data_IF_695781264428
#
_entry.id   IF_695781264428
#
_cell.length_a   1.000
_cell.length_b   1.000
_cell.length_c   1.000
_cell.angle_alpha   90.00
_cell.angle_beta   90.00
_cell.angle_gamma   90.00
#
_symmetry.space_group_name_H-M   'P 1'
#
loop_
_entity.id
_entity.type
_entity.pdbx_description
1 polymer ?
#
# COMPACT_ATOMS: atom_id res chain seq x y z
N UNK A 1 15.51 23.78 -4.26
CA UNK A 1 15.21 24.32 -3.03
C UNK A 1 14.97 22.66 -2.09
N UNK A 2 15.90 22.66 -1.31
CA UNK A 2 15.52 21.27 -0.69
C UNK A 2 14.96 21.48 0.98
N UNK A 3 13.92 20.51 0.62
CA UNK A 3 13.03 20.73 2.13
C UNK A 3 14.17 20.15 3.45
N UNK A 4 14.89 19.68 3.43
CA UNK A 4 16.15 19.43 4.56
C UNK A 4 16.76 20.73 4.77
N UNK A 5 17.15 21.94 4.35
CA UNK A 5 18.29 22.72 4.53
C UNK A 5 17.98 23.44 5.20
N UNK A 6 17.79 23.23 6.27
CA UNK A 6 17.94 24.49 7.81
C UNK A 6 17.89 23.56 9.03
N UNK A 7 17.72 22.51 9.22
CA UNK A 7 17.84 21.38 10.38
C UNK A 7 19.08 21.61 11.33
N UNK A 8 18.82 21.84 12.38
CA UNK A 8 20.23 21.97 13.31
C UNK A 8 20.39 20.14 13.65
N UNK A 9 21.79 19.58 12.43
CA UNK A 9 21.99 18.45 12.73
C UNK A 9 22.59 18.04 13.95
N UNK A 10 23.30 19.40 14.83
CA UNK A 10 24.00 19.17 16.53
C UNK A 10 23.03 18.54 17.23
N UNK A 11 21.77 18.96 16.98
CA UNK A 11 20.40 18.62 18.29
C UNK A 11 19.73 17.61 18.11
N UNK A 12 20.21 16.92 16.66
CA UNK A 12 19.24 15.65 16.11
C UNK A 12 19.77 14.37 17.40
N UNK A 13 18.32 14.37 17.81
CA UNK A 13 18.20 12.99 18.61
C UNK A 13 17.05 11.43 17.75
N UNK A 14 16.56 12.51 16.91
CA UNK A 14 14.83 11.09 15.94
C UNK A 14 15.05 11.47 14.94
N UNK A 15 15.97 10.62 14.17
CA UNK A 15 15.44 10.47 12.45
C UNK A 15 13.93 10.34 11.89
N UNK A 16 13.24 11.03 11.43
CA UNK A 16 12.57 10.45 10.79
C UNK A 16 12.56 11.12 9.12
N UNK A 17 12.61 9.84 8.79
CA UNK A 17 12.04 9.19 7.09
C UNK A 17 11.10 9.32 6.40
N UNK A 18 10.65 10.10 5.58
CA UNK A 18 9.75 10.55 5.05
C UNK A 18 9.22 9.79 3.43
N UNK A 19 8.98 9.16 2.87
CA UNK A 19 8.73 8.50 1.61
C UNK A 19 7.57 8.48 0.64
N UNK A 20 7.70 9.33 -0.19
CA UNK A 20 6.98 9.53 -0.94
C UNK A 20 5.82 8.18 -2.63
N UNK A 21 5.08 8.68 -2.80
CA UNK A 21 4.60 7.40 -3.67
C UNK A 21 4.80 7.55 -4.86
N UNK A 22 4.47 6.98 -6.21
CA UNK A 22 4.59 6.08 -7.37
C UNK A 22 4.39 7.90 -7.89
N UNK A 23 4.96 8.53 -8.82
CA UNK A 23 5.12 9.70 -9.75
C UNK A 23 5.32 10.84 -8.62
N UNK A 24 5.79 10.44 -7.87
CA UNK A 24 5.50 11.26 -6.17
C UNK A 24 7.41 12.11 -6.73
N UNK A 25 7.06 13.33 -5.44
CA UNK A 25 8.25 13.94 -5.16
C UNK A 25 8.23 14.30 -3.59
N UNK A 26 9.31 14.61 -3.56
CA UNK A 26 9.38 15.04 -1.58
C UNK A 26 8.57 16.13 -1.26
N UNK A 27 8.33 17.10 -2.45
CA UNK A 27 7.35 17.97 -2.24
C UNK A 27 5.62 17.83 -1.42
N UNK A 28 5.14 16.65 -2.00
CA UNK A 28 3.73 15.86 -2.15
C UNK A 28 3.94 15.80 -0.25
N UNK A 29 5.33 15.63 0.16
CA UNK A 29 4.62 15.45 1.97
C UNK A 29 5.48 16.46 2.59
N UNK A 30 5.33 17.58 1.97
CA UNK A 30 5.44 18.87 2.60
C UNK A 30 4.52 18.88 4.00
N UNK A 31 3.28 19.09 3.55
CA UNK A 31 2.09 19.47 4.39
C UNK A 31 2.42 18.37 6.15
N UNK A 32 2.22 17.74 5.93
CA UNK A 32 2.56 16.30 6.80
C UNK A 32 4.14 16.46 7.49
N UNK A 33 4.73 16.98 6.75
CA UNK A 33 6.68 17.15 7.38
C UNK A 33 5.85 18.55 7.99
N UNK A 34 5.26 19.09 7.63
CA UNK A 34 5.62 20.79 8.04
C UNK A 34 4.53 20.83 9.85
N UNK A 35 3.58 19.93 9.26
CA UNK A 35 2.59 19.81 10.68
C UNK A 35 3.41 18.96 11.74
N UNK A 36 4.51 17.89 11.34
CA UNK A 36 5.50 17.06 12.47
C UNK A 36 6.51 18.39 12.61
N UNK A 37 7.02 18.68 12.15
CA UNK A 37 8.51 20.03 12.63
C UNK A 37 7.49 20.76 13.26
N UNK A 38 6.25 21.59 12.81
CA UNK A 38 5.94 22.43 13.67
C UNK A 38 5.64 22.23 15.56
N UNK A 39 5.01 20.93 15.36
CA UNK A 39 4.40 20.54 17.14
C UNK A 39 5.74 19.84 17.45
N UNK A 40 6.81 19.72 17.17
CA UNK A 40 8.00 18.91 17.67
C UNK A 40 9.20 20.01 17.72
N UNK A 41 9.05 20.81 17.31
CA UNK A 41 10.16 22.39 17.65
C UNK A 41 10.96 22.05 18.42
N UNK A 42 12.71 22.26 18.14
CA UNK A 42 13.65 22.26 18.99
C UNK A 42 13.42 21.06 19.85
N UNK A 43 12.58 20.12 19.69
CA UNK A 43 12.82 18.62 20.54
C UNK A 43 13.91 17.31 19.80
N UNK A 44 14.72 17.78 19.22
CA UNK A 44 15.63 16.88 18.16
C UNK A 44 14.97 16.23 17.39
N UNK A 45 14.16 16.61 16.58
CA UNK A 45 13.55 15.87 15.72
C UNK A 45 13.97 16.50 14.77
N UNK A 46 14.58 15.32 13.94
CA UNK A 46 15.75 15.72 12.26
C UNK A 46 14.17 14.95 11.11
N UNK A 47 13.89 15.71 10.47
CA UNK A 47 12.93 14.88 9.08
C UNK A 47 13.66 15.02 7.98
N UNK A 48 13.87 13.65 7.33
CA UNK A 48 14.42 13.48 5.90
C UNK A 48 13.59 13.09 4.88
N UNK A 49 13.57 13.57 3.69
CA UNK A 49 12.60 13.54 2.66
C UNK A 49 13.51 13.23 1.73
N UNK A 50 13.45 11.58 0.93
CA UNK A 50 14.87 10.79 0.79
C UNK A 50 14.28 11.37 -1.44
N UNK A 51 15.49 11.78 -2.10
CA UNK A 51 15.20 12.20 -3.48
C UNK A 51 15.19 10.92 -4.37
N UNK A 52 15.97 9.95 -4.36
CA UNK A 52 16.43 9.42 -4.77
C UNK A 52 15.23 8.42 -5.73
N UNK A 53 14.06 8.18 -5.58
CA UNK A 53 13.15 7.87 -5.93
C UNK A 53 12.08 8.55 -6.92
N UNK A 54 12.28 9.79 -6.80
CA UNK A 54 11.69 11.26 -7.49
C UNK A 54 10.65 11.00 -8.79
N UNK A 55 10.37 11.54 -9.10
CA UNK A 55 9.30 11.28 -10.67
C UNK A 55 9.38 9.61 -11.02
N UNK A 56 10.35 9.62 -12.21
CA UNK A 56 9.83 8.52 -13.38
C UNK A 56 10.81 7.05 -12.63
N UNK A 57 11.98 7.73 -11.39
CA UNK A 57 12.76 6.67 -10.84
C UNK A 57 11.77 5.78 -10.07
N UNK A 58 10.74 5.85 -9.80
CA UNK A 58 9.57 5.69 -9.31
C UNK A 58 9.44 3.79 -9.94
N UNK A 59 9.49 3.69 -11.40
CA UNK A 59 8.98 3.15 -12.30
C UNK A 59 10.45 1.86 -11.90
N UNK A 60 11.39 1.90 -11.14
CA UNK A 60 12.19 1.30 -10.82
C UNK A 60 12.18 -0.07 -10.10
N UNK A 61 10.71 -0.25 -9.41
CA UNK A 61 10.36 -1.15 -8.40
C UNK A 61 10.93 -0.75 -6.88
N UNK A 62 10.02 -1.69 -5.93
CA UNK A 62 10.03 -1.45 -4.80
C UNK A 62 12.07 -1.69 -4.11
N UNK A 63 12.44 -2.83 -4.75
CA UNK A 63 13.29 -3.42 -4.18
C UNK A 63 14.75 -2.27 -4.88
N UNK A 64 14.36 -2.05 -6.02
CA UNK A 64 16.32 -0.79 -6.18
C UNK A 64 15.68 0.34 -5.67
N UNK A 65 14.22 0.72 -5.38
CA UNK A 65 14.16 2.18 -4.64
C UNK A 65 14.45 2.13 -3.14
N UNK A 66 14.37 1.27 -2.57
CA UNK A 66 14.72 0.80 -1.33
C UNK A 66 16.05 0.72 -0.97
N UNK A 67 16.80 0.27 -2.01
CA UNK A 67 17.99 -0.09 -1.75
C UNK A 67 19.16 1.60 -1.93
N UNK A 68 18.37 2.19 -2.53
CA UNK A 68 18.86 3.52 -3.18
C UNK A 68 18.41 4.61 -1.87
N UNK A 69 17.07 4.25 -1.35
CA UNK A 69 16.67 5.48 -0.25
C UNK A 69 17.71 4.36 1.16
N UNK A 70 17.63 3.73 1.08
CA UNK A 70 18.69 3.12 2.47
C UNK A 70 20.02 3.59 2.15
N UNK A 71 20.55 3.57 1.13
CA UNK A 71 22.06 4.35 0.97
C UNK A 71 22.14 5.71 1.73
N UNK A 72 20.71 6.36 1.19
CA UNK A 72 20.45 7.63 1.61
C UNK A 72 20.59 8.10 3.29
N UNK A 73 19.55 7.24 3.53
CA UNK A 73 19.62 7.10 5.46
C UNK A 73 20.69 6.94 6.03
N UNK A 74 21.74 5.75 5.91
CA UNK A 74 22.81 5.32 6.15
C UNK A 74 23.73 6.30 6.05
N UNK A 75 23.54 7.43 4.82
CA UNK A 75 25.06 8.59 4.49
C UNK A 75 23.94 9.76 4.92
N UNK A 76 23.06 9.89 4.92
CA UNK A 76 22.31 11.18 6.34
C UNK A 76 22.86 10.65 7.52
N UNK A 77 22.94 9.65 7.99
CA UNK A 77 23.35 9.45 9.62
C UNK A 77 24.75 9.62 9.92
N UNK A 78 25.38 9.17 8.83
CA UNK A 78 27.00 9.57 8.83
C UNK A 78 27.38 10.52 8.70
N UNK A 79 26.25 11.95 8.28
CA UNK A 79 26.58 12.97 8.00
C UNK A 79 26.16 14.03 9.17
N UNK A 80 25.13 13.07 9.57
CA UNK A 80 24.73 13.94 11.68
C UNK A 80 25.58 13.62 12.24
N UNK A 81 26.14 12.42 12.26
CA UNK A 81 27.36 12.25 13.21
C UNK A 81 28.64 12.84 13.20
N UNK A 82 28.81 13.35 12.11
CA UNK A 82 29.98 13.75 11.53
C UNK A 82 29.91 15.63 11.58
N UNK A 83 28.64 15.93 11.54
CA UNK A 83 28.37 17.68 12.25
C UNK A 83 28.27 17.61 13.44
N UNK A 84 28.39 16.30 14.69
CA UNK A 84 28.40 16.28 16.45
C UNK A 84 26.62 15.72 16.84
N UNK A 85 25.91 15.89 16.27
CA UNK A 85 24.45 15.11 16.38
C UNK A 85 24.64 13.52 16.58
N UNK A 86 23.75 12.97 17.02
CA UNK A 86 23.50 11.79 17.54
C UNK A 86 22.00 11.26 17.26
N UNK A 87 22.08 10.65 16.42
CA UNK A 87 20.75 9.81 16.27
C UNK A 87 20.09 8.54 17.37
N UNK A 88 19.58 8.65 18.40
CA UNK A 88 19.06 7.58 19.00
C UNK A 88 17.88 6.60 18.66
N UNK A 89 16.73 7.68 17.63
CA UNK A 89 15.54 6.79 17.48
C UNK A 89 15.28 6.91 15.83
N UNK A 90 14.58 6.44 15.55
CA UNK A 90 13.88 6.17 14.09
C UNK A 90 12.67 5.92 13.89
N UNK A 91 11.90 7.00 12.68
CA UNK A 91 10.75 6.14 12.43
C UNK A 91 10.86 6.65 11.15
N UNK A 92 9.52 5.48 11.33
CA UNK A 92 9.73 6.02 8.96
C UNK A 92 8.35 5.63 8.55
N UNK A 93 7.91 7.11 7.53
CA UNK A 93 6.48 7.39 7.09
C UNK A 93 6.46 6.78 5.67
N UNK A 94 5.09 6.23 5.33
CA UNK A 94 5.21 5.79 3.89
C UNK A 94 4.01 6.21 3.02
N UNK A 95 4.03 7.20 2.01
CA UNK A 95 2.44 7.26 1.50
C UNK A 95 2.36 6.10 0.05
N UNK A 96 1.43 5.98 -0.13
CA UNK A 96 1.07 5.04 -1.13
C UNK A 96 2.58 4.19 -1.60
N UNK A 97 2.73 3.60 -2.42
CA UNK A 97 4.15 2.92 -2.66
C UNK A 97 5.01 3.17 -2.19
N UNK A 98 5.49 4.35 -1.39
CA UNK A 98 6.23 4.82 -0.52
C UNK A 98 6.08 3.77 0.53
N UNK A 99 5.29 3.44 1.35
CA UNK A 99 5.03 2.86 2.54
C UNK A 99 4.89 1.31 1.85
N UNK A 100 5.21 0.57 0.96
CA UNK A 100 5.84 -0.49 0.34
C UNK A 100 7.16 -0.62 0.50
N UNK A 101 8.42 0.73 -0.12
CA UNK A 101 9.28 0.83 0.10
C UNK A 101 9.88 1.00 0.96
N UNK A 102 9.29 1.65 2.06
CA UNK A 102 9.33 1.52 3.97
C UNK A 102 9.40 0.37 4.20
N UNK A 103 8.65 -0.86 4.00
CA UNK A 103 8.58 -2.01 4.41
C UNK A 103 9.64 -2.81 4.01
N UNK A 104 10.40 -2.35 2.83
CA UNK A 104 11.44 -3.24 2.25
C UNK A 104 12.75 -2.63 2.83
N UNK A 105 13.08 -1.11 3.09
CA UNK A 105 13.78 -0.57 3.50
C UNK A 105 14.24 -1.13 5.27
N UNK A 106 12.87 -1.37 5.84
CA UNK A 106 13.10 -1.77 7.17
C UNK A 106 13.59 -2.80 7.50
N UNK A 107 13.60 -3.68 6.56
CA UNK A 107 14.35 -5.44 7.02
C UNK A 107 15.52 -4.86 6.18
N UNK A 108 16.21 -4.17 4.84
CA UNK A 108 17.26 -3.82 5.17
C UNK A 108 18.02 -3.06 6.20
N UNK A 109 17.39 -2.15 6.69
CA UNK A 109 18.01 -1.15 8.11
C UNK A 109 18.15 -2.31 9.64
N UNK A 110 17.34 -3.45 9.23
CA UNK A 110 17.09 -4.40 10.40
C UNK A 110 18.42 -5.89 10.13
N UNK A 111 18.73 -5.69 8.62
CA UNK A 111 19.36 -6.72 8.24
C UNK A 111 20.76 -6.14 8.51
N UNK A 112 21.43 -4.99 8.24
CA UNK A 112 22.54 -4.03 8.29
C UNK A 112 22.33 -3.05 10.22
N UNK A 113 21.87 -4.12 10.59
CA UNK A 113 22.43 -3.47 12.72
C UNK A 113 21.99 -2.30 12.55
N UNK A 114 21.11 -1.67 12.06
CA UNK A 114 20.89 -0.11 12.36
C UNK A 114 20.30 -0.24 13.45
N UNK A 115 19.20 -1.26 13.48
CA UNK A 115 18.25 -1.15 14.59
C UNK A 115 19.04 -1.53 16.21
N UNK A 116 20.46 -2.10 15.82
CA UNK A 116 20.84 -2.70 16.91
C UNK A 116 21.81 -1.36 17.91
N UNK A 117 21.29 -0.30 17.27
CA UNK A 117 21.73 0.94 18.05
C UNK A 117 21.45 2.12 17.31
N UNK A 118 20.01 1.81 16.79
CA UNK A 118 18.83 3.01 16.98
C UNK A 118 17.56 2.47 17.21
N UNK A 119 16.80 3.06 17.89
CA UNK A 119 15.39 2.33 18.50
C UNK A 119 14.84 3.18 17.53
N UNK A 120 14.13 1.77 16.71
CA UNK A 120 12.41 2.02 15.92
C UNK A 120 11.24 2.42 16.68
N UNK A 121 11.10 3.60 16.41
CA UNK A 121 9.89 4.12 17.17
C UNK A 121 8.42 3.99 16.68
N UNK A 122 7.72 5.38 15.70
CA UNK A 122 6.97 4.83 14.66
C UNK A 122 6.91 4.47 13.50
N UNK A 123 6.54 3.21 12.79
CA UNK A 123 6.49 2.98 11.38
C UNK A 123 4.57 3.55 10.88
N UNK A 124 4.62 4.15 10.03
CA UNK A 124 3.23 5.15 9.72
C UNK A 124 3.27 4.70 8.21
N UNK A 125 1.71 4.29 7.21
CA UNK A 125 1.76 4.55 6.22
C UNK A 125 0.44 5.15 5.87
N UNK A 126 0.47 5.75 4.67
CA UNK A 126 -0.77 6.53 4.11
C UNK A 126 -1.13 5.97 2.89
N UNK A 127 -2.52 5.20 2.59
CA UNK A 127 -2.76 4.58 1.77
C UNK A 127 -2.36 3.89 1.24
N UNK A 128 -1.25 3.38 1.49
CA UNK A 128 -0.18 2.35 0.93
C UNK A 128 -0.91 1.04 0.69
N UNK A 129 -1.31 0.41 -0.58
CA UNK A 129 -1.23 -1.04 -0.96
C UNK A 129 -0.40 -2.22 -0.43
N UNK A 130 -0.74 -2.51 0.83
CA UNK A 130 -0.67 -3.60 1.47
C UNK A 130 -0.23 -4.70 1.14
N UNK A 131 -1.57 -5.37 0.44
CA UNK A 131 -1.91 -6.44 -0.43
C UNK A 131 -1.49 -6.33 -2.13
N UNK A 132 -1.30 -5.21 -2.63
CA UNK A 132 -0.98 -4.85 -3.91
C UNK A 132 -2.36 -3.89 -4.27
N UNK A 133 -2.30 -3.82 -5.65
CA UNK A 133 -3.80 -3.08 -5.97
C UNK A 133 -4.54 -3.88 -7.33
N UNK A 134 -4.24 -5.52 -7.31
CA UNK A 134 -4.93 -6.22 -7.60
C UNK A 134 -6.13 -5.86 -7.24
N UNK A 135 -7.35 -6.14 -8.14
CA UNK A 135 -8.83 -6.01 -8.07
C UNK A 135 -9.21 -7.29 -7.71
N UNK A 136 -10.40 -7.17 -6.59
CA UNK A 136 -10.99 -9.17 -6.52
C UNK A 136 -11.98 -8.77 -7.49
N UNK A 137 -12.70 -8.04 -7.52
CA UNK A 137 -13.78 -7.73 -8.56
C UNK A 137 -13.89 -8.75 -9.60
N UNK A 138 -14.41 -9.42 -9.92
CA UNK A 138 -15.30 -10.35 -11.11
C UNK A 138 -15.42 -9.23 -12.08
N UNK A 139 -15.09 -9.68 -12.98
CA UNK A 139 -15.73 -9.13 -14.63
C UNK A 139 -14.74 -8.26 -15.28
N UNK A 140 -14.90 -8.20 -16.86
CA UNK A 140 -13.92 -7.54 -17.88
C UNK A 140 -13.36 -6.13 -17.34
N UNK A 141 -13.96 -5.44 -16.98
CA UNK A 141 -13.08 -3.75 -16.31
C UNK A 141 -11.59 -4.48 -15.20
N UNK A 142 -11.77 -5.19 -13.85
CA UNK A 142 -11.30 -5.71 -13.13
C UNK A 142 -10.42 -6.11 -13.80
N UNK A 143 -10.72 -7.52 -14.97
CA UNK A 143 -9.39 -8.32 -15.39
C UNK A 143 -8.84 -7.26 -16.61
N UNK A 144 -8.92 -6.18 -17.22
CA UNK A 144 -8.68 -5.32 -17.69
C UNK A 144 -7.56 -4.67 -16.70
N UNK A 145 -7.94 -4.00 -16.02
CA UNK A 145 -7.40 -3.29 -15.33
C UNK A 145 -5.98 -4.12 -13.93
N UNK A 146 -6.25 -5.52 -14.09
CA UNK A 146 -5.52 -5.93 -13.61
C UNK A 146 -4.56 -6.76 -14.62
N UNK A 147 -4.43 -6.58 -15.92
CA UNK A 147 -3.68 -7.02 -16.71
C UNK A 147 -2.75 -5.62 -17.27
N UNK A 148 -3.73 -4.69 -17.09
CA UNK A 148 -3.16 -3.13 -17.85
C UNK A 148 -1.74 -3.00 -17.32
N UNK A 149 -2.64 -2.37 -16.25
CA UNK A 149 -1.68 -1.43 -14.80
C UNK A 149 -0.16 -2.79 -14.43
N UNK A 150 -0.37 -4.20 -14.55
CA UNK A 150 0.75 -4.55 -14.12
C UNK A 150 1.54 -4.35 -15.17
N UNK A 151 1.51 -4.35 -16.57
CA UNK A 151 2.24 -4.16 -18.13
C UNK A 151 2.75 -2.91 -18.18
N UNK A 152 1.98 -2.02 -17.36
CA UNK A 152 2.34 -0.25 -17.97
C UNK A 152 3.04 0.40 -16.73
N UNK A 153 3.32 -0.01 -15.40
CA UNK A 153 3.93 0.41 -14.44
C UNK A 153 5.11 0.07 -14.49
N UNK A 154 5.88 -0.56 -15.54
CA UNK A 154 7.26 -1.45 -15.06
C UNK A 154 7.24 -2.17 -14.09
N UNK A 155 8.67 -2.82 -13.73
CA UNK A 155 8.79 -3.23 -12.39
C UNK A 155 8.01 -3.10 -10.86
N UNK A 156 7.90 -1.68 -10.96
CA UNK A 156 6.85 -1.26 -9.71
C UNK A 156 4.97 -1.55 -9.78
N UNK A 157 4.87 -1.66 -11.24
CA UNK A 157 3.40 -2.32 -11.44
C UNK A 157 3.66 -3.85 -11.38
N UNK A 158 4.77 -4.85 -11.52
CA UNK A 158 4.83 -6.09 -11.88
C UNK A 158 4.16 -6.71 -10.61
N UNK A 159 5.11 -5.57 -9.03
CA UNK A 159 5.48 -6.39 -7.84
C UNK A 159 4.00 -5.66 -6.76
N UNK A 160 3.23 -4.41 -7.25
CA UNK A 160 2.27 -4.32 -6.71
C UNK A 160 0.85 -4.92 -7.23
N UNK A 161 0.90 -5.47 -8.22
CA UNK A 161 -0.25 -6.43 -9.02
C UNK A 161 0.62 -7.82 -8.71
N UNK A 162 1.30 -8.27 -7.77
CA UNK A 162 1.22 -9.43 -7.40
C UNK A 162 2.35 -10.37 -8.89
N UNK A 163 2.42 -10.07 -9.66
CA UNK A 163 2.74 -10.93 -10.91
C UNK A 163 4.27 -11.22 -10.94
N UNK A 164 4.98 -10.02 -10.03
CA UNK A 164 6.37 -10.67 -10.16
C UNK A 164 6.70 -12.13 -9.38
N UNK A 165 8.17 -12.44 -10.01
CA UNK A 165 9.26 -13.38 -9.06
C UNK A 165 9.71 -12.82 -8.69
N UNK A 166 9.97 -13.25 -7.45
CA UNK A 166 11.14 -12.25 -6.54
C UNK A 166 12.34 -13.28 -6.87
N UNK A 167 12.91 -12.76 -7.28
CA UNK A 167 14.32 -13.60 -7.44
C UNK A 167 14.11 -14.87 -7.51
N UNK A 168 13.42 -15.19 -8.41
CA UNK A 168 13.55 -17.04 -8.84
C UNK A 168 12.89 -17.12 -7.79
N UNK A 169 12.08 -16.85 -6.18
CA UNK A 169 11.56 -18.13 -5.37
C UNK A 169 10.32 -18.50 -5.95
N UNK A 170 9.76 -18.47 -6.79
CA UNK A 170 8.66 -18.78 -7.34
C UNK A 170 7.29 -17.69 -6.72
N UNK A 171 7.65 -16.79 -6.02
CA UNK A 171 6.69 -15.73 -4.90
C UNK A 171 6.56 -14.65 -5.22
N UNK A 172 5.77 -13.17 -5.27
CA UNK A 172 6.13 -12.30 -5.51
C UNK A 172 6.34 -11.34 -4.43
N UNK A 173 7.26 -10.40 -4.60
CA UNK A 173 7.46 -9.81 -3.36
C UNK A 173 6.91 -9.21 -2.00
N UNK A 174 6.11 -8.62 -2.20
CA UNK A 174 4.79 -8.56 -1.25
C UNK A 174 4.78 -9.71 -0.36
N UNK A 175 4.41 -11.08 -0.80
CA UNK A 175 4.25 -12.10 -0.15
C UNK A 175 5.80 -12.37 0.50
N UNK A 176 6.78 -12.29 0.13
CA UNK A 176 8.16 -12.03 0.46
C UNK A 176 7.84 -11.24 2.15
N UNK A 177 7.21 -10.10 1.85
CA UNK A 177 7.84 -9.13 2.91
C UNK A 177 6.56 -9.15 4.00
N UNK A 178 5.63 -10.05 3.59
CA UNK A 178 4.46 -10.28 4.72
C UNK A 178 4.96 -11.73 5.30
N UNK A 179 6.24 -12.73 5.12
CA UNK A 179 6.77 -13.36 5.24
C UNK A 179 7.36 -13.52 7.01
N UNK A 180 6.57 -13.85 8.16
CA UNK A 180 7.03 -13.98 9.44
C UNK A 180 8.49 -14.01 9.72
N UNK A 181 8.95 -15.05 9.12
CA UNK A 181 10.42 -15.63 8.73
C UNK A 181 11.51 -14.55 8.34
N UNK A 182 10.76 -13.62 7.13
CA UNK A 182 11.64 -12.30 6.69
C UNK A 182 12.06 -11.53 7.61
N UNK A 183 13.16 -10.84 6.78
CA UNK A 183 14.16 -9.74 7.87
C UNK A 183 12.82 -8.39 7.72
N UNK A 184 12.05 -8.28 7.06
CA UNK A 184 11.00 -7.29 6.99
C UNK A 184 9.86 -7.10 7.59
N UNK A 185 9.35 -8.51 8.21
CA UNK A 185 8.51 -9.03 9.66
C UNK A 185 8.86 -8.32 10.78
N UNK A 186 10.20 -9.05 10.86
CA UNK A 186 11.12 -9.28 11.92
C UNK A 186 11.65 -7.58 11.85
N UNK A 187 11.78 -6.91 10.77
CA UNK A 187 12.39 -5.49 11.40
C UNK A 187 11.06 -4.55 11.95
N UNK A 188 10.35 -4.66 11.06
CA UNK A 188 9.20 -4.04 11.37
C UNK A 188 8.31 -4.29 13.03
N UNK A 189 8.44 -5.56 13.66
CA UNK A 189 7.87 -6.04 14.86
C UNK A 189 8.78 -4.89 16.38
N UNK A 190 10.49 -4.45 15.24
CA UNK A 190 11.06 -4.03 16.37
C UNK A 190 10.16 -2.55 16.68
N UNK A 191 9.42 -1.96 15.96
CA UNK A 191 8.77 -0.80 15.89
C UNK A 191 7.94 -0.47 17.14
N UNK A 192 7.67 0.17 17.98
CA UNK A 192 7.11 0.81 19.46
C UNK A 192 5.75 0.93 18.56
N UNK A 193 5.76 1.95 17.98
CA UNK A 193 3.65 2.26 17.14
C UNK A 193 3.82 1.80 15.67
N UNK A 194 2.54 1.37 15.39
CA UNK A 194 2.72 0.92 14.30
C UNK A 194 1.67 1.28 13.43
N UNK A 195 1.30 2.48 12.61
CA UNK A 195 -0.30 2.53 12.42
C UNK A 195 -0.35 3.05 10.81
N UNK A 196 -1.79 2.54 10.32
CA UNK A 196 -1.94 2.65 9.06
C UNK A 196 -3.24 3.21 8.79
N UNK A 197 -3.22 4.42 7.74
CA UNK A 197 -4.53 5.83 7.58
C UNK A 197 -4.73 5.40 6.61
N UNK A 198 -6.27 4.36 6.16
CA UNK A 198 -6.80 4.03 4.67
C UNK A 198 -7.97 4.64 4.74
N UNK A 199 -7.94 5.30 3.24
CA UNK A 199 -9.45 5.86 2.73
C UNK A 199 -10.45 4.64 3.00
N UNK A 200 -11.61 5.19 3.19
CA UNK A 200 -12.50 4.36 3.15
C UNK A 200 -13.86 4.48 2.10
N UNK A 201 -13.43 5.62 1.40
CA UNK A 201 -14.32 6.11 -0.06
C UNK A 201 -13.55 6.98 -0.78
N UNK A 202 -13.71 6.37 -2.20
CA UNK A 202 -12.85 7.41 -2.93
C UNK A 202 -11.77 7.71 -3.35
N UNK A 203 -10.90 6.36 -2.78
CA UNK A 203 -9.62 6.61 -2.92
C UNK A 203 -9.73 5.43 -4.22
N UNK A 204 -9.13 5.69 -5.78
CA UNK A 204 -9.44 4.80 -6.71
C UNK A 204 -8.01 4.20 -6.83
N UNK A 205 -7.21 4.76 -6.59
CA UNK A 205 -6.11 4.23 -6.36
C UNK A 205 -5.35 2.99 -5.37
N UNK A 206 -5.81 2.79 -4.33
CA UNK A 206 -5.47 1.91 -3.06
C UNK A 206 -7.25 1.88 -2.38
N UNK A 207 -7.79 1.34 -3.15
CA UNK A 207 -8.88 0.42 -1.94
C UNK A 207 -8.17 -0.07 -0.35
N UNK A 208 -9.81 0.48 0.10
CA UNK A 208 -9.38 -0.05 1.78
C UNK A 208 -8.95 -1.07 2.33
N UNK A 209 -9.31 -2.37 1.78
CA UNK A 209 -9.11 -3.88 2.29
C UNK A 209 -7.47 -3.87 1.59
N UNK A 210 -7.09 -3.30 0.79
CA UNK A 210 -5.63 -3.40 0.58
C UNK A 210 -5.02 -2.67 1.02
N UNK A 211 -5.07 -1.44 1.63
CA UNK A 211 -4.71 -0.39 2.36
C UNK A 211 -5.10 -0.58 3.76
N UNK A 212 -6.08 -0.90 4.60
CA UNK A 212 -6.08 -2.06 5.64
C UNK A 212 -5.62 -3.08 6.39
N UNK A 213 -5.04 -3.82 5.30
CA UNK A 213 -4.83 -5.22 5.06
C UNK A 213 -6.22 -5.99 6.21
N UNK A 214 -7.30 -5.67 5.23
CA UNK A 214 -8.57 -6.49 5.78
C UNK A 214 -8.89 -7.53 4.65
N UNK A 215 -9.52 -8.89 5.16
CA UNK A 215 -10.46 -10.02 4.93
C UNK A 215 -11.59 -9.34 4.17
N UNK A 216 -12.42 -8.05 4.76
CA UNK A 216 -13.61 -7.71 4.65
C UNK A 216 -13.48 -6.12 3.91
N UNK A 217 -14.73 -5.66 3.23
CA UNK A 217 -14.42 -3.82 3.18
C UNK A 217 -16.39 -4.34 3.64
N UNK A 218 -16.51 -3.10 4.60
CA UNK A 218 -17.78 -3.14 5.22
C UNK A 218 -18.11 -1.61 4.89
N UNK A 219 -17.50 -0.97 3.79
CA UNK A 219 -17.26 0.30 3.51
C UNK A 219 -17.95 0.48 2.05
N UNK A 220 -18.66 -0.72 1.16
CA UNK A 220 -18.32 -0.86 -0.23
C UNK A 220 -19.96 -0.29 -0.02
N UNK A 221 -20.86 -0.06 0.68
CA UNK A 221 -22.45 0.45 0.73
C UNK A 221 -22.26 0.95 2.27
N UNK A 222 -21.91 2.54 2.17
CA UNK A 222 -22.06 3.04 2.87
C UNK A 222 -23.53 3.62 3.12
N UNK A 223 -24.69 3.16 2.45
CA UNK A 223 -26.07 3.42 2.94
C UNK A 223 -26.43 2.31 4.07
N UNK A 224 -25.73 1.48 4.12
CA UNK A 224 -25.82 -0.01 4.64
C UNK A 224 -25.61 0.34 5.87
N UNK A 225 -24.86 0.92 6.33
CA UNK A 225 -23.61 0.98 7.51
C UNK A 225 -23.59 2.42 8.41
N UNK A 226 -23.36 2.81 9.41
CA UNK A 226 -23.55 3.49 10.52
C UNK A 226 -21.80 3.32 10.89
N UNK A 227 -21.65 4.49 10.25
CA UNK A 227 -19.78 4.37 11.01
C UNK A 227 -19.75 5.14 12.08
N UNK A 228 -18.34 5.20 12.74
CA UNK A 228 -18.12 5.82 13.95
C UNK A 228 -16.85 6.54 14.12
N UNK A 229 -17.34 8.03 14.03
CA UNK A 229 -15.87 8.61 13.89
C UNK A 229 -15.57 8.93 15.75
N UNK A 230 -13.81 8.83 15.90
CA UNK A 230 -13.32 9.06 17.20
C UNK A 230 -14.18 10.67 17.56
N UNK A 231 -14.23 10.51 18.82
CA UNK A 231 -14.42 11.92 19.52
C UNK A 231 -12.89 12.86 19.77
N UNK A 232 -13.41 14.30 19.66
CA UNK A 232 -12.85 14.95 19.51
C UNK A 232 -11.60 15.88 18.22
N UNK A 233 -12.34 15.57 17.42
CA UNK A 233 -12.13 15.86 15.65
C UNK A 233 -13.31 17.24 14.65
N UNK A 234 -12.52 18.00 14.67
CA UNK A 234 -13.17 19.49 13.69
C UNK A 234 -14.04 18.84 12.77
N UNK A 235 -13.17 17.53 12.17
CA UNK A 235 -14.36 17.03 11.14
C UNK A 235 -14.23 15.39 11.19
N UNK A 236 -15.17 14.90 11.32
CA UNK A 236 -15.29 13.37 11.25
C UNK A 236 -14.79 12.38 10.89
N UNK A 237 -13.92 12.63 10.57
CA UNK A 237 -12.51 11.56 9.45
C UNK A 237 -12.51 10.31 10.10
N UNK A 238 -11.84 10.23 11.05
CA UNK A 238 -10.90 9.25 11.62
C UNK A 238 -11.95 8.22 12.30
N UNK A 239 -12.16 7.21 11.98
CA UNK A 239 -12.87 6.15 12.61
C UNK A 239 -12.41 4.99 13.39
N UNK A 240 -13.30 4.84 14.79
CA UNK A 240 -12.82 4.22 15.96
C UNK A 240 -11.74 2.83 15.29
N UNK A 241 -10.68 2.74 15.57
CA UNK A 241 -9.59 1.13 15.08
C UNK A 241 -10.46 0.32 15.82
N UNK A 242 -11.03 0.34 16.71
CA UNK A 242 -11.82 -0.84 17.43
C UNK A 242 -13.06 -1.52 17.19
N UNK A 243 -13.73 -0.58 16.77
CA UNK A 243 -15.20 -0.77 15.99
C UNK A 243 -15.60 0.70 15.02
N UNK A 244 -15.03 0.44 13.73
CA UNK A 244 -15.26 1.44 12.76
C UNK A 244 -16.83 1.60 12.35
N UNK A 245 -17.55 0.51 12.11
CA UNK A 245 -18.81 0.62 11.49
C UNK A 245 -19.52 -0.58 12.18
N UNK A 246 -20.37 -0.17 12.19
CA UNK A 246 -21.97 -1.54 12.43
C UNK A 246 -22.75 -1.27 11.10
N UNK A 247 -23.82 -2.49 11.04
CA UNK A 247 -24.24 -2.91 10.11
C UNK A 247 -26.14 -1.97 10.55
N UNK A 248 -26.17 -0.93 9.45
CA UNK A 248 -27.77 -0.63 9.97
C UNK A 248 -28.90 -1.71 9.87
N UNK A 249 -29.38 -1.57 10.70
CA UNK A 249 -30.90 -2.14 10.61
C UNK A 249 -31.84 -1.73 9.57
N UNK A 250 -31.89 -0.58 9.16
CA UNK A 250 -32.57 -0.48 8.21
C UNK A 250 -32.18 -0.02 6.80
N UNK A 251 -31.76 -0.22 5.35
CA UNK A 251 -31.75 -0.01 4.60
C UNK A 251 -32.27 0.94 4.28
N UNK A 252 -31.77 2.28 4.07
CA UNK A 252 -32.46 3.32 3.25
C UNK A 252 -32.84 3.30 1.87
N UNK A 253 -33.59 2.88 1.25
CA UNK A 253 -33.46 2.60 -0.23
C UNK A 253 -33.06 3.47 -0.94
N UNK A 254 -31.62 3.03 -1.35
CA UNK A 254 -30.68 3.67 -2.14
C UNK A 254 -31.96 4.55 -3.26
N UNK A 255 -31.32 5.62 -3.56
CA UNK A 255 -32.64 6.07 -4.28
C UNK A 255 -32.14 5.88 -5.71
N UNK A 256 -32.77 4.58 -6.21
CA UNK A 256 -32.37 4.49 -7.98
C UNK A 256 -32.82 5.46 -8.28
N UNK A 257 -31.56 6.09 -8.98
CA UNK A 257 -31.89 7.30 -10.15
C UNK A 257 -33.09 6.32 -11.16
N UNK A 258 -33.92 7.17 -11.52
CA UNK A 258 -35.17 6.75 -12.06
C UNK A 258 -34.58 6.67 -13.94
N UNK A 259 -34.73 5.96 -14.63
CA UNK A 259 -34.50 5.97 -15.80
C UNK A 259 -34.61 7.13 -16.81
N UNK A 260 -35.43 7.93 -16.43
CA UNK A 260 -35.48 9.49 -16.90
C UNK A 260 -34.48 10.55 -16.64
N UNK A 261 -34.47 10.30 -15.09
CA UNK A 261 -33.28 11.11 -15.00
C UNK A 261 -31.49 10.73 -15.06
N UNK A 262 -31.14 8.97 -15.47
CA UNK A 262 -30.08 8.74 -16.19
C UNK A 262 -30.18 9.77 -17.15
N UNK A 263 -31.14 9.00 -18.08
CA UNK A 263 -31.03 9.83 -19.65
C UNK A 263 -30.72 11.52 -19.38
N UNK A 264 -31.68 12.52 -18.42
CA UNK A 264 -31.06 13.51 -18.26
C UNK A 264 -29.52 13.61 -18.10
N UNK A 265 -29.48 12.94 -17.43
CA UNK A 265 -28.09 13.35 -16.83
C UNK A 265 -26.51 12.93 -18.12
N UNK A 266 -27.42 11.68 -18.46
CA UNK A 266 -26.10 11.42 -20.00
C UNK A 266 -26.07 12.03 -21.09
N UNK A 267 -27.65 13.20 -21.33
CA UNK A 267 -27.34 13.96 -22.41
C UNK A 267 -26.83 15.55 -21.75
N UNK A 268 -26.76 15.78 -20.36
CA UNK A 268 -26.76 16.72 -20.13
C UNK A 268 -24.47 16.97 -20.34
N UNK A 269 -24.41 15.67 -19.70
CA UNK A 269 -23.28 15.13 -20.09
C UNK A 269 -22.27 15.07 -21.18
N UNK A 270 -23.67 14.80 -22.45
CA UNK A 270 -23.07 14.33 -23.75
C UNK A 270 -21.92 15.12 -24.13
N UNK A 271 -21.44 16.50 -24.43
CA UNK A 271 -20.32 17.05 -24.68
C UNK A 271 -18.47 16.45 -23.98
N UNK A 272 -19.09 16.14 -22.82
CA UNK A 272 -17.97 15.91 -21.78
C UNK A 272 -17.48 14.48 -22.40
N UNK A 273 -18.51 13.11 -22.29
CA UNK A 273 -18.67 12.20 -22.98
C UNK A 273 -17.56 11.71 -24.74
N UNK A 274 -18.26 13.11 -25.24
CA UNK A 274 -17.73 13.24 -26.67
C UNK A 274 -15.97 13.55 -26.79
N UNK A 275 -15.99 14.58 -26.11
CA UNK A 275 -14.60 15.01 -25.55
C UNK A 275 -13.40 14.06 -24.98
N UNK A 276 -14.52 13.05 -24.03
CA UNK A 276 -13.58 11.96 -23.92
C UNK A 276 -13.53 10.70 -24.82
N UNK A 277 -14.21 10.83 -25.40
CA UNK A 277 -14.37 9.39 -26.83
C UNK A 277 -13.35 9.93 -27.84
N UNK A 278 -13.02 11.51 -28.00
CA UNK A 278 -12.58 11.84 -29.24
C UNK A 278 -10.83 11.55 -28.65
N UNK A 279 -10.75 12.08 -27.24
CA UNK A 279 -9.99 12.46 -26.88
C UNK A 279 -8.61 10.88 -25.94
N UNK A 280 -9.49 9.87 -25.66
CA UNK A 280 -8.74 8.72 -25.29
C UNK A 280 -8.34 8.05 -26.70
N UNK A 281 -8.87 7.72 -27.97
CA UNK A 281 -8.53 7.15 -29.04
C UNK A 281 -6.57 7.74 -29.19
N UNK A 282 -6.56 9.33 -28.90
CA UNK A 282 -5.56 9.70 -29.09
C UNK A 282 -4.59 9.49 -27.80
N UNK A 283 -5.26 9.66 -26.66
CA UNK A 283 -4.04 9.52 -25.45
C UNK A 283 -4.05 8.40 -25.12
N UNK A 284 -4.64 7.17 -25.02
CA UNK A 284 -3.99 6.40 -25.04
C UNK A 284 -2.81 5.69 -25.34
N UNK A 285 -3.00 5.64 -27.00
CA UNK A 285 -1.78 5.46 -27.50
C UNK A 285 -0.35 6.07 -27.11
N UNK A 286 0.02 7.30 -27.09
CA UNK A 286 0.28 8.13 -26.53
C UNK A 286 0.60 7.78 -24.99
N UNK A 287 -0.13 7.23 -24.11
CA UNK A 287 -0.15 7.01 -23.15
C UNK A 287 0.84 5.48 -23.01
N UNK A 288 0.78 4.20 -23.70
CA UNK A 288 1.21 3.46 -24.10
C UNK A 288 3.09 3.26 -24.47
N UNK A 289 3.36 4.44 -25.68
CA UNK A 289 4.56 4.78 -25.90
C UNK A 289 5.10 5.19 -24.91
N UNK A 290 4.86 6.19 -24.14
CA UNK A 290 5.13 6.38 -23.31
C UNK A 290 5.53 5.84 -22.26
N UNK A 291 4.59 4.87 -21.70
CA UNK A 291 4.94 3.60 -20.71
C UNK A 291 5.59 2.60 -21.32
N UNK A 292 5.40 2.20 -22.25
CA UNK A 292 6.97 1.70 -22.85
C UNK A 292 8.63 2.47 -22.95
N UNK A 293 8.14 3.49 -23.27
CA UNK A 293 9.21 4.09 -23.38
C UNK A 293 10.23 4.38 -21.38
N UNK A 294 9.46 4.46 -20.78
CA UNK A 294 9.76 4.24 -19.48
C UNK A 294 10.00 3.12 -18.59
N UNK A 295 9.49 2.17 -19.44
CA UNK A 295 9.52 0.33 -18.95
C UNK A 295 11.16 0.12 -19.48
N UNK A 296 11.22 0.77 -20.82
CA UNK A 296 12.92 0.28 -21.41
C UNK A 296 14.15 1.47 -20.33
N UNK A 297 13.66 2.33 -20.07
CA UNK A 297 14.90 3.67 -19.38
C UNK A 297 14.57 2.46 -18.20
N UNK A 298 14.16 2.49 -17.46
CA UNK A 298 13.78 1.76 -15.92
C UNK A 298 14.31 0.29 -16.02
N UNK A 299 14.45 -0.59 -16.92
CA UNK A 299 14.74 -1.89 -17.20
C UNK A 299 16.51 -1.57 -17.21
N UNK A 300 16.83 -0.37 -18.52
CA UNK A 300 18.25 0.10 -18.39
C UNK A 300 19.00 0.36 -16.60
N UNK A 301 18.45 1.08 -16.08
CA UNK A 301 18.72 1.76 -14.70
C UNK A 301 18.65 0.75 -13.98
N UNK A 302 17.85 -0.36 -13.87
CA UNK A 302 17.75 -1.73 -13.13
C UNK A 302 18.86 -2.55 -13.59
N UNK A 303 19.28 -2.72 -14.68
CA UNK A 303 20.45 -3.45 -15.20
C UNK A 303 21.81 -2.94 -14.97
N UNK A 304 21.71 -1.61 -14.79
CA UNK A 304 22.95 -0.61 -14.29
C UNK A 304 23.50 -0.43 -12.90
N UNK A 305 21.83 -0.87 -12.48
CA UNK A 305 22.11 -0.95 -11.03
C UNK A 305 22.65 -1.92 -10.75
N UNK A 306 22.03 -3.41 -10.37
CA UNK A 306 22.46 -4.89 -10.29
C UNK A 306 24.01 -4.99 -10.84
N UNK A 307 24.61 -4.20 -11.92
CA UNK A 307 25.93 -4.76 -12.18
C UNK A 307 26.94 -3.12 -11.30
N UNK A 308 26.15 -3.17 -10.12
CA UNK A 308 27.04 -2.51 -8.90
C UNK A 308 27.79 -1.30 -10.15
N UNK A 309 27.36 -0.24 -10.47
CA UNK A 309 27.65 0.75 -11.22
C UNK A 309 27.91 2.42 -9.93
N UNK A 310 27.34 2.29 -8.81
CA UNK A 310 27.40 3.08 -7.93
C UNK A 310 27.23 2.93 -6.43
N UNK A 311 26.78 1.71 -5.85
CA UNK A 311 26.08 1.34 -4.69
C UNK A 311 26.76 0.20 -3.83
N UNK A 312 27.20 -0.45 -2.97
CA UNK A 312 27.93 -1.83 -2.98
C UNK A 312 26.62 -2.62 -2.53
N UNK A 313 26.00 -3.33 -3.36
CA UNK A 313 24.79 -4.16 -3.50
C UNK A 313 25.21 -5.41 -2.79
N UNK A 314 26.06 -5.45 -2.16
CA UNK A 314 26.58 -6.94 -2.05
C UNK A 314 25.75 -6.63 -0.56
N UNK A 315 25.98 -5.83 0.64
CA UNK A 315 25.33 -5.63 1.50
C UNK A 315 24.18 -5.77 1.73
N UNK A 316 22.93 -5.00 0.51
CA UNK A 316 21.59 -5.24 0.61
C UNK A 316 20.98 -6.20 -0.56
N UNK A 317 22.09 -7.26 -0.87
CA UNK A 317 21.85 -8.89 -0.86
C UNK A 317 21.01 -9.82 0.14
N UNK A 318 19.97 -10.18 0.31
CA UNK A 318 19.31 -10.97 1.34
C UNK A 318 19.77 -12.00 0.92
N UNK A 319 20.38 -12.70 1.87
CA UNK A 319 20.43 -13.94 2.02
C UNK A 319 19.01 -14.82 2.07
N UNK A 320 18.61 -15.45 0.59
CA UNK A 320 17.64 -16.05 0.33
C UNK A 320 17.62 -17.77 0.62
N UNK A 321 18.96 -18.25 1.49
CA UNK A 321 19.26 -19.53 1.46
C UNK A 321 18.40 -19.91 2.55
N UNK A 322 17.91 -19.72 4.04
CA UNK A 322 16.94 -19.40 4.92
C UNK A 322 15.03 -20.20 4.01
N UNK A 323 15.19 -19.27 3.40
CA UNK A 323 13.57 -18.99 2.43
C UNK A 323 14.18 -20.27 1.23
N UNK A 324 14.79 -20.92 0.82
CA UNK A 324 14.71 -21.62 -0.26
C UNK A 324 14.63 -22.70 0.20
N UNK A 325 14.69 -23.10 1.79
CA UNK A 325 14.36 -24.49 2.15
C UNK A 325 13.05 -24.23 2.97
N UNK A 326 12.35 -23.51 3.38
CA UNK A 326 11.13 -23.02 3.89
C UNK A 326 10.19 -23.36 2.44
N UNK A 327 11.10 -23.07 1.09
CA UNK A 327 10.44 -22.81 0.19
C UNK A 327 10.25 -24.45 -0.15
N UNK A 328 11.30 -25.17 -0.06
CA UNK A 328 10.91 -26.74 -0.38
C UNK A 328 10.05 -27.16 0.31
N UNK A 329 9.71 -27.11 1.85
CA UNK A 329 8.80 -27.18 2.58
C UNK A 329 7.84 -27.44 2.72
N UNK A 330 7.22 -26.09 2.28
CA UNK A 330 5.53 -25.59 1.36
C UNK A 330 5.50 -26.06 0.27
N UNK A 331 6.54 -26.24 -1.20
CA UNK A 331 5.85 -26.56 -2.30
C UNK A 331 5.69 -28.27 -1.84
N UNK A 332 6.67 -29.01 -0.64
CA UNK A 332 5.98 -29.64 -0.49
C UNK A 332 4.41 -30.54 0.23
N UNK A 333 4.46 -29.20 1.56
CA UNK A 333 3.27 -29.27 1.69
C UNK A 333 2.32 -29.23 0.60
N UNK A 334 2.52 -28.19 -0.49
CA UNK A 334 1.24 -27.84 -1.17
C UNK A 334 0.78 -29.02 -2.29
N UNK A 335 1.98 -29.31 -2.24
CA UNK A 335 1.69 -30.97 -3.51
C UNK A 335 1.45 -31.88 -2.95
N UNK A 336 1.84 -32.30 -1.22
CA UNK A 336 1.14 -33.17 -0.15
C UNK A 336 -0.05 -32.65 -0.31
N UNK A 337 -1.04 -31.67 -0.03
CA UNK A 337 -2.13 -31.40 -0.04
C UNK A 337 -3.47 -31.65 -1.26
N UNK A 338 -2.25 -31.22 -2.42
CA UNK A 338 -2.99 -31.32 -3.65
C UNK A 338 -3.04 -33.04 -4.48
N UNK A 339 -1.71 -33.57 -4.00
CA UNK A 339 -1.97 -35.00 -3.74
C UNK A 339 -2.71 -36.09 -3.50
N UNK A 340 -3.53 -35.51 -2.21
CA UNK A 340 -4.20 -36.21 -1.92
C UNK A 340 -6.08 -35.59 -1.88
N UNK A 341 -6.54 -35.63 -3.41
CA UNK A 341 -7.89 -35.44 -3.87
C UNK A 341 -7.39 -34.27 -4.48
N UNK A 342 -7.59 -34.91 -5.97
CA UNK A 342 -8.70 -34.42 -7.42
C UNK A 342 -8.35 -34.99 -8.11
N UNK A 343 -8.90 -35.81 -8.30
CA UNK A 343 -8.75 -36.59 -9.52
C UNK A 343 -9.90 -35.99 -10.54
N UNK A 344 -9.73 -35.03 -11.34
CA UNK A 344 -10.91 -34.55 -12.74
C UNK A 344 -10.49 -35.80 -13.75
N UNK A 345 -11.62 -36.58 -14.20
CA UNK A 345 -11.61 -37.58 -15.36
C UNK A 345 -11.52 -36.01 -16.44
N UNK A 346 -11.49 -36.41 -18.09
CA UNK A 346 -11.85 -35.52 -18.86
C UNK A 346 -13.44 -35.54 -19.06
N UNK A 347 -14.00 -34.52 -19.23
CA UNK A 347 -15.40 -34.63 -19.43
C UNK A 347 -15.38 -34.76 -20.87
N UNK A 348 -16.71 -35.45 -21.62
CA UNK A 348 -16.71 -35.28 -23.87
C UNK A 348 -17.55 -33.88 -23.28
N UNK A 349 -17.85 -33.93 -24.46
CA UNK A 349 -18.48 -32.34 -25.05
C UNK A 349 -20.08 -32.22 -25.23
N UNK A 350 -20.77 -31.11 -25.27
CA UNK A 350 -21.80 -31.09 -24.35
C UNK A 350 -23.42 -30.92 -25.39
N UNK A 351 -24.65 -31.61 -24.70
CA UNK A 351 -25.74 -31.22 -24.84
C UNK A 351 -26.41 -30.87 -23.95
N UNK A 352 -27.39 -30.15 -24.50
CA UNK A 352 -28.74 -28.81 -23.61
C UNK A 352 -29.49 -29.16 -22.78
N UNK A 353 -29.41 -28.37 -21.85
CA UNK A 353 -30.72 -27.25 -21.11
C UNK A 353 -32.13 -28.94 -20.64
N UNK A 354 -31.71 -29.37 -19.19
CA UNK A 354 -32.90 -29.04 -18.74
C UNK A 354 -33.26 -29.49 -17.01
N UNK A 355 -33.04 -28.33 -16.46
CA UNK A 355 -34.05 -28.57 -15.48
C UNK A 355 -33.66 -28.97 -13.84
N UNK A 356 -33.52 -28.15 -12.77
CA UNK A 356 -32.84 -28.69 -11.97
C UNK A 356 -34.00 -29.11 -10.84
N UNK A 357 -33.84 -30.26 -9.82
CA UNK A 357 -33.95 -29.89 -8.59
C UNK A 357 -32.52 -30.16 -7.61
N UNK A 358 -32.31 -29.50 -6.39
CA UNK A 358 -32.02 -29.68 -4.89
C UNK A 358 -31.07 -30.74 -4.87
N UNK A 359 -29.99 -30.69 -4.28
CA UNK A 359 -29.12 -31.82 -3.34
C UNK A 359 -28.18 -30.72 -2.76
N UNK A 360 -28.04 -30.26 -1.80
CA UNK A 360 -27.44 -29.98 -0.68
C UNK A 360 -26.38 -31.37 -0.22
N UNK A 361 -25.43 -30.34 0.40
CA UNK A 361 -23.96 -31.22 0.70
C UNK A 361 -22.91 -31.11 -0.20
N UNK A 362 -21.89 -30.67 0.11
CA UNK A 362 -20.62 -30.58 -0.62
C UNK A 362 -19.95 -29.51 -0.04
N UNK A 363 -19.80 -28.60 1.36
CA UNK A 363 -18.00 -27.90 1.08
C UNK A 363 -18.09 -27.30 2.86
N UNK A 364 -17.89 -28.83 3.72
CA UNK A 364 -17.58 -29.03 4.92
C UNK A 364 -16.07 -29.55 4.75
N UNK A 365 -14.92 -28.43 4.45
CA UNK A 365 -14.04 -28.70 5.21
C UNK A 365 -13.24 -27.11 5.26
N UNK A 366 -12.90 -26.74 6.35
CA UNK A 366 -12.01 -25.91 7.19
C UNK A 366 -12.61 -24.43 6.89
N UNK A 367 -13.49 -24.10 7.23
CA UNK A 367 -14.43 -22.78 7.73
C UNK A 367 -13.98 -22.06 9.12
N UNK A 368 -12.24 -21.60 9.06
CA UNK A 368 -12.71 -20.98 10.39
C UNK A 368 -13.99 -20.15 10.37
N UNK A 369 -15.12 -20.24 11.36
CA UNK A 369 -15.75 -19.38 11.69
C UNK A 369 -15.45 -17.97 11.62
N UNK A 370 -15.49 -17.26 10.91
CA UNK A 370 -14.91 -15.85 10.82
C UNK A 370 -16.49 -15.31 11.33
N UNK A 371 -16.82 -15.03 12.26
CA UNK A 371 -17.86 -14.09 13.04
C UNK A 371 -18.25 -12.84 12.43
N UNK A 372 -17.94 -12.24 11.09
CA UNK A 372 -18.24 -11.16 10.56
C UNK A 372 -19.35 -10.90 10.25
N UNK A 373 -20.09 -9.93 10.36
CA UNK A 373 -21.71 -9.33 9.64
C UNK A 373 -21.18 -9.01 7.75
N UNK A 374 -20.09 -8.88 7.70
CA UNK A 374 -19.86 -8.75 6.30
C UNK A 374 -19.30 -9.92 5.38
N UNK A 375 -19.37 -9.64 3.91
CA UNK A 375 -18.84 -11.01 3.37
C UNK A 375 -17.38 -11.06 2.82
N UNK A 376 -17.06 -12.00 3.12
CA UNK A 376 -14.98 -12.37 2.86
C UNK A 376 -15.02 -11.58 1.31
N UNK A 377 -14.48 -10.84 1.01
CA UNK A 377 -13.43 -10.67 -0.29
C UNK A 377 -13.15 -12.01 -0.88
N UNK A 378 -13.34 -11.47 -2.50
CA UNK A 378 -12.50 -13.11 -3.54
C UNK A 378 -11.06 -12.36 -3.45
N UNK A 379 -9.98 -12.70 -2.50
CA UNK A 379 -8.70 -12.55 -2.70
C UNK A 379 -8.44 -13.55 -2.98
N UNK A 380 -6.58 -13.46 -3.55
CA UNK A 380 -5.99 -14.77 -3.60
C UNK A 380 -5.45 -15.65 -2.58
N UNK A 381 -4.63 -16.27 -2.25
CA UNK A 381 -4.21 -17.49 -1.36
C UNK A 381 -3.28 -16.26 -0.42
N UNK A 382 -2.63 -16.28 -1.53
CA UNK A 382 -1.08 -15.41 -0.92
C UNK A 382 -1.55 -13.96 -0.14
N UNK A 383 -2.70 -13.44 -0.73
CA UNK A 383 -3.21 -12.06 -0.06
C UNK A 383 -3.72 -12.43 1.32
N UNK A 384 -4.35 -13.57 1.36
CA UNK A 384 -4.71 -14.07 2.77
C UNK A 384 -3.63 -14.39 3.25
N UNK A 385 -2.73 -15.36 3.21
CA UNK A 385 -1.77 -15.42 3.91
C UNK A 385 -0.81 -14.02 4.34
N UNK A 386 -0.93 -13.34 3.34
CA UNK A 386 -0.21 -12.12 3.72
C UNK A 386 -1.12 -11.21 4.87
N UNK A 387 -2.39 -11.35 4.47
CA UNK A 387 -3.13 -10.40 5.40
C UNK A 387 -3.02 -11.22 7.17
N UNK A 388 -3.20 -12.76 7.63
CA UNK A 388 -2.67 -13.58 8.81
C UNK A 388 -1.32 -13.25 9.13
N UNK A 389 -0.07 -13.14 8.48
CA UNK A 389 0.67 -12.79 8.78
C UNK A 389 1.15 -11.98 9.64
N UNK A 390 0.25 -10.94 9.00
CA UNK A 390 1.16 -8.90 8.98
C UNK A 390 -0.10 -9.02 10.10
N UNK A 391 -1.23 -9.30 10.15
CA UNK A 391 -1.91 -9.18 11.74
C UNK A 391 -1.49 -9.57 12.49
N UNK A 392 -1.06 -10.76 12.82
CA UNK A 392 -0.65 -12.11 13.89
C UNK A 392 0.66 -11.41 13.92
N UNK A 393 1.63 -11.15 13.25
CA UNK A 393 2.94 -10.44 13.77
C UNK A 393 3.51 -9.75 14.10
N UNK A 394 2.97 -8.27 13.19
CA UNK A 394 3.06 -7.15 13.15
C UNK A 394 1.92 -6.38 13.93
N UNK A 395 0.48 -6.51 14.17
CA UNK A 395 -0.03 -5.68 14.65
C UNK A 395 -0.27 -4.59 14.69
N UNK A 396 -0.80 -4.20 13.84
CA UNK A 396 -1.44 -2.44 12.90
C UNK A 396 -2.09 -2.06 14.16
N UNK A 397 -1.74 -0.50 14.27
CA UNK A 397 -3.74 0.24 14.60
C UNK A 397 -3.68 0.79 13.27
N UNK A 398 -5.00 0.18 12.84
CA UNK A 398 -5.79 0.71 11.38
C UNK A 398 -6.90 1.48 11.38
N UNK A 399 -6.29 3.02 11.17
CA UNK A 399 -7.54 3.64 11.08
C UNK A 399 -8.26 3.71 9.57
N UNK A 400 -9.28 3.61 9.93
CA UNK A 400 -10.50 3.82 8.85
C UNK A 400 -10.24 5.42 8.68
N UNK A 401 -10.14 6.02 7.46
CA UNK A 401 -10.29 7.42 7.27
C UNK A 401 -11.80 7.74 5.92
N UNK A 402 -12.48 9.07 6.16
CA UNK A 402 -13.99 9.08 5.67
C UNK A 402 -13.53 10.49 5.28
N UNK A 403 -12.90 10.62 4.33
CA UNK A 403 -13.06 12.43 3.51
C UNK A 403 -13.81 12.13 2.72
N UNK A 404 -14.61 12.91 2.52
CA UNK A 404 -16.16 13.24 1.82
C UNK A 404 -15.94 14.48 1.13
N UNK A 405 -15.19 15.68 1.33
CA UNK A 405 -15.51 16.66 0.49
C UNK A 405 -14.73 16.70 -0.51
N UNK A 406 -14.62 16.02 -0.60
CA UNK A 406 -13.27 15.68 -2.09
C UNK A 406 -13.09 14.18 -2.85
N UNK A 407 -13.10 14.37 -3.77
CA UNK A 407 -13.33 12.68 -4.73
C UNK A 407 -11.61 12.16 -4.87
N UNK A 408 -10.86 13.02 -4.19
CA UNK A 408 -9.58 13.02 -4.41
C UNK A 408 -8.92 12.61 -3.16
N UNK A 409 -9.13 11.39 -2.63
CA UNK A 409 -8.83 10.96 -1.24
C UNK A 409 -7.15 10.71 -1.19
N UNK A 410 -7.50 10.50 -2.37
CA UNK A 410 -6.04 9.37 -1.83
C UNK A 410 -4.79 10.57 -1.72
N UNK A 411 -4.77 11.66 -2.58
CA UNK A 411 -4.08 12.64 -2.50
C UNK A 411 -4.10 13.96 -1.43
N UNK A 412 -5.63 13.59 -0.79
CA UNK A 412 -6.03 14.35 0.25
C UNK A 412 -5.61 13.81 1.80
N UNK A 413 -5.46 12.86 1.89
CA UNK A 413 -4.66 11.95 3.32
C UNK A 413 -3.93 12.48 4.20
N UNK A 414 -2.73 13.20 2.69
CA UNK A 414 -1.63 13.37 3.35
C UNK A 414 -1.71 15.29 2.86
N UNK A 415 -2.76 15.40 2.41
CA UNK A 415 -2.82 17.35 1.91
C UNK A 415 -2.11 17.66 0.93
N UNK A 416 -1.87 17.06 -0.01
CA UNK A 416 -0.70 16.85 -0.86
C UNK A 416 -0.79 18.49 -1.81
N UNK A 417 -1.65 18.81 -1.95
CA UNK A 417 -1.96 20.16 -2.22
C UNK A 417 -2.63 21.08 -1.31
N UNK A 418 -2.43 22.58 -1.44
CA UNK A 418 -2.84 23.49 -0.35
C UNK A 418 -4.50 23.41 -0.58
N UNK A 419 -5.48 22.71 -1.22
CA UNK A 419 -6.57 23.07 -1.32
C UNK A 419 -7.57 23.83 -0.34
N UNK A 420 -9.10 24.46 -0.12
CA UNK A 420 -9.81 24.03 0.93
C UNK A 420 -10.54 22.95 1.42
N UNK A 421 -10.66 22.10 0.23
CA UNK A 421 -11.28 20.95 -0.18
C UNK A 421 -10.62 19.74 0.22
N UNK A 422 -9.06 20.20 0.38
CA UNK A 422 -8.12 19.02 1.49
C UNK A 422 -8.12 19.39 3.02
N UNK A 423 -9.47 20.23 3.59
CA UNK A 423 -9.58 20.29 4.86
C UNK A 423 -9.60 18.78 5.79
N UNK A 424 -10.31 18.27 5.72
CA UNK A 424 -10.50 16.69 6.51
C UNK A 424 -9.34 16.03 6.47
N UNK A 425 -8.50 16.47 5.17
CA UNK A 425 -7.19 16.06 5.32
C UNK A 425 -6.11 16.37 6.33
N UNK A 426 -6.47 17.66 6.77
CA UNK A 426 -5.56 18.08 7.90
C UNK A 426 -6.05 17.36 9.03
N UNK A 427 -7.44 16.88 9.56
CA UNK A 427 -8.08 16.41 10.17
C UNK A 427 -6.61 15.09 10.62
N UNK A 428 -6.63 14.01 9.50
CA UNK A 428 -5.35 13.24 9.61
C UNK A 428 -4.23 13.34 9.96
N UNK A 429 -3.68 14.56 9.65
CA UNK A 429 -2.12 14.94 9.87
C UNK A 429 -2.55 15.28 11.29
N UNK A 430 -3.33 16.29 11.83
CA UNK A 430 -3.49 16.46 12.99
C UNK A 430 -3.46 15.03 14.00
N UNK A 431 -4.30 13.93 13.80
CA UNK A 431 -4.19 12.88 14.95
C UNK A 431 -3.37 12.30 14.63
N UNK A 432 -2.34 11.95 13.83
CA UNK A 432 -1.26 11.30 12.67
C UNK A 432 -0.02 12.09 14.11
N UNK A 433 0.11 13.38 13.86
CA UNK A 433 0.94 13.85 14.85
C UNK A 433 0.58 13.95 16.63
N UNK A 434 -0.45 14.12 16.87
CA UNK A 434 -0.64 13.87 17.81
C UNK A 434 -0.46 12.53 18.61
N UNK A 435 -0.35 11.19 18.16
CA UNK A 435 -0.16 10.37 18.35
C UNK A 435 1.13 9.41 18.45
N UNK A 436 1.87 10.73 17.32
CA UNK A 436 3.76 10.50 17.69
C UNK A 436 4.44 9.77 18.37
N UNK A 437 5.33 9.22 18.40
CA UNK A 437 6.11 9.25 19.43
C UNK A 437 6.99 9.95 19.53
N UNK A 438 7.86 10.66 20.13
CA UNK A 438 9.37 11.15 20.25
C UNK A 438 10.56 9.86 20.96
#
# INVERSE_FOLDING_TARGET
MCIDDGQDAANAQHLVVMIHGLWGNPVHLKHIRDALASEYEGRGLYIFTPKSNSDQHTYDGIEVGAERITHEIETKLRSIEKAGGHIEKMSIVGYSLGGLVSRYIVGLLYSNGVFQRIQPVNFTTFATPHLGVRTPKLGYRAQTWNFLGSKTLSTSGQQMFLADDFRGTGRPLLAIMADPTSIFVKGLCLFNMKSIYANIINDRSVPYYTAAISRIDPFVNLGAVDVHPLQDQEYPVILDPACPVSPRKHETAASQLTWQETIQKTRENLPFYAFIFGMIPLAIPLFLVNAGYQTFKSMQRVRMHEKGSLIDLQRYRIPLLEESQATQDRLVTHLASTSSGDNYLPTPPPEPFSQAPSLRKLSEDQSVEDQSAWPILALTNEQFEMIDHLDQHVNFTKYAVHIQKVRHTHAAIIVRMPKESFVEGKEVSRHWVRNFQL
#
